data_IF_934273911113
#
_entry.id   IF_934273911113
#
_cell.length_a   1.000
_cell.length_b   1.000
_cell.length_c   1.000
_cell.angle_alpha   90.00
_cell.angle_beta   90.00
_cell.angle_gamma   90.00
#
_symmetry.space_group_name_H-M   'P 1'
#
loop_
_entity.id
_entity.type
_entity.pdbx_description
1 polymer ?
#
# COMPACT_ATOMS: atom_id res chain seq x y z
N UNK A 1 -18.13 -9.68 -3.65
CA UNK A 1 -17.59 -8.58 -4.83
C UNK A 1 -16.78 -9.22 -5.76
N UNK A 2 -16.83 -9.47 -7.33
CA UNK A 2 -15.63 -9.32 -8.02
C UNK A 2 -15.21 -8.02 -8.58
N UNK A 3 -13.99 -8.35 -8.42
CA UNK A 3 -13.01 -6.84 -9.22
C UNK A 3 -12.19 -7.50 -9.93
N UNK A 4 -11.50 -6.57 -10.77
CA UNK A 4 -10.45 -6.84 -11.95
C UNK A 4 -9.24 -5.76 -11.59
N UNK A 5 -8.34 -6.43 -11.03
CA UNK A 5 -7.20 -5.56 -10.62
C UNK A 5 -6.08 -5.31 -11.49
N UNK A 6 -5.29 -4.24 -11.75
CA UNK A 6 -4.12 -4.23 -12.30
C UNK A 6 -4.52 -3.29 -13.53
N UNK A 7 -3.62 -2.24 -14.00
CA UNK A 7 -3.67 -1.52 -14.55
C UNK A 7 -1.83 -1.63 -15.98
N UNK A 8 -1.95 -1.68 -17.46
CA UNK A 8 -1.28 -2.50 -17.91
C UNK A 8 0.07 -1.56 -17.54
N UNK A 9 1.30 -2.06 -17.53
CA UNK A 9 2.53 -1.22 -17.04
C UNK A 9 3.69 -1.72 -17.48
N UNK A 10 4.86 -1.27 -17.66
CA UNK A 10 5.96 -1.80 -18.18
C UNK A 10 7.31 -1.24 -17.88
N UNK A 11 7.12 -0.44 -17.10
CA UNK A 11 8.66 0.48 -16.25
C UNK A 11 8.74 -0.33 -14.93
N UNK A 12 10.19 0.26 -14.46
CA UNK A 12 10.27 -0.53 -13.49
C UNK A 12 11.26 0.80 -12.81
N UNK A 13 10.30 1.57 -11.63
CA UNK A 13 9.96 2.87 -10.93
C UNK A 13 11.02 2.22 -9.70
N UNK A 14 11.79 3.17 -9.20
CA UNK A 14 12.32 3.07 -8.28
C UNK A 14 11.74 3.06 -6.47
N UNK A 15 10.40 4.09 -6.61
CA UNK A 15 9.47 4.26 -5.69
C UNK A 15 8.41 4.86 -6.12
N UNK A 16 7.72 5.01 -5.00
CA UNK A 16 6.22 5.67 -4.83
C UNK A 16 6.41 6.80 -4.20
N UNK A 17 5.89 7.86 -4.84
CA UNK A 17 6.00 9.40 -3.48
C UNK A 17 4.91 9.72 -3.74
N UNK A 18 4.06 10.13 -2.67
CA UNK A 18 2.74 10.54 -2.82
C UNK A 18 2.47 11.78 -1.12
N UNK A 19 0.76 11.77 -1.13
CA UNK A 19 1.03 12.57 0.56
C UNK A 19 -0.60 11.73 0.62
N UNK A 20 -0.73 11.80 1.50
CA UNK A 20 -2.16 10.93 2.63
C UNK A 20 -2.19 11.69 3.84
N UNK A 21 -3.70 12.02 4.35
CA UNK A 21 -3.87 11.89 5.52
C UNK A 21 -4.82 10.91 6.05
N UNK A 22 -4.63 10.45 7.09
CA UNK A 22 -5.38 9.03 8.09
C UNK A 22 -5.88 9.61 9.40
N UNK A 23 -7.22 9.67 8.90
CA UNK A 23 -8.11 9.76 10.27
C UNK A 23 -8.51 8.17 10.73
N UNK A 24 -7.88 7.43 11.76
CA UNK A 24 -8.47 6.54 11.98
C UNK A 24 -9.14 6.60 13.47
N UNK A 25 -10.16 5.72 13.58
CA UNK A 25 -10.94 5.36 14.64
C UNK A 25 -10.65 4.04 15.25
N UNK A 26 -10.76 3.89 16.11
CA UNK A 26 -10.46 2.97 17.18
C UNK A 26 -11.13 1.36 16.30
N UNK A 27 -10.65 0.27 16.88
CA UNK A 27 -11.19 -1.18 16.00
C UNK A 27 -12.05 -1.01 17.00
N UNK A 28 -13.27 -1.48 16.15
CA UNK A 28 -14.93 -1.72 17.13
C UNK A 28 -15.71 -2.90 16.55
N UNK A 29 -15.18 -3.28 15.21
CA UNK A 29 -15.92 -4.98 14.26
C UNK A 29 -14.45 -5.54 14.34
N UNK A 30 -14.89 -6.26 14.91
CA UNK A 30 -13.45 -7.59 14.73
C UNK A 30 -13.78 -9.08 14.47
N UNK A 31 -13.26 -9.86 13.86
CA UNK A 31 -13.66 -11.20 13.61
C UNK A 31 -12.68 -12.09 14.93
N UNK A 32 -13.03 -13.51 14.74
CA UNK A 32 -12.56 -14.22 15.81
C UNK A 32 -11.04 -14.13 16.12
N UNK A 33 -10.21 -14.34 14.89
CA UNK A 33 -8.61 -14.49 15.03
C UNK A 33 -7.87 -12.79 14.67
N UNK A 34 -9.17 -11.70 15.02
CA UNK A 34 -8.48 -10.35 15.37
C UNK A 34 -9.19 -9.55 16.76
N UNK A 35 -9.54 -10.39 17.60
CA UNK A 35 -10.25 -10.03 18.66
C UNK A 35 -8.86 -9.01 19.55
N UNK A 36 -8.18 -9.24 19.43
CA UNK A 36 -6.49 -9.02 20.31
C UNK A 36 -6.70 -7.72 19.55
N UNK A 37 -7.06 -6.99 18.47
CA UNK A 37 -7.41 -5.66 18.18
C UNK A 37 -7.70 -4.85 18.17
N UNK A 38 -9.53 -5.69 18.87
CA UNK A 38 -10.00 -4.23 19.56
C UNK A 38 -10.16 -3.49 21.07
N UNK A 39 -10.79 -1.73 20.40
CA UNK A 39 -10.14 -1.03 20.70
C UNK A 39 -8.68 -0.11 20.30
N UNK A 40 -7.97 -0.99 19.68
CA UNK A 40 -6.34 0.03 19.18
C UNK A 40 -6.84 0.93 18.08
N UNK A 41 -6.28 1.45 17.61
CA UNK A 41 -6.33 2.74 16.40
C UNK A 41 -6.64 2.08 14.60
N UNK A 42 -7.44 2.06 14.56
CA UNK A 42 -6.92 1.01 12.92
C UNK A 42 -6.12 1.62 12.44
N UNK A 43 -5.55 0.29 11.22
CA UNK A 43 -4.68 0.74 10.27
C UNK A 43 -4.60 0.86 9.09
N UNK A 44 -4.36 1.93 8.67
CA UNK A 44 -4.47 1.91 6.84
C UNK A 44 -3.23 1.12 6.21
N UNK A 45 -3.13 1.02 5.31
CA UNK A 45 -2.66 0.58 4.34
C UNK A 45 -2.45 1.31 2.87
N UNK A 46 -1.28 1.38 2.29
CA UNK A 46 -0.86 2.37 0.99
C UNK A 46 0.10 1.23 0.13
N UNK A 47 -0.31 0.78 -0.86
CA UNK A 47 0.78 -0.14 -1.39
C UNK A 47 0.78 -0.18 -2.78
N UNK A 48 1.59 -0.69 -3.23
CA UNK A 48 2.23 -0.87 -4.49
C UNK A 48 2.79 -2.16 -5.08
N UNK A 49 2.62 -2.77 -5.72
CA UNK A 49 2.92 -4.15 -7.13
C UNK A 49 2.98 -3.95 -8.04
N UNK A 50 4.09 -4.42 -9.07
CA UNK A 50 4.23 -5.04 -9.97
C UNK A 50 4.23 -6.35 -10.25
N UNK A 51 3.65 -6.67 -11.29
CA UNK A 51 3.02 -8.33 -11.79
C UNK A 51 3.52 -8.62 -12.96
N UNK A 52 3.81 -9.72 -13.61
CA UNK A 52 3.54 -10.19 -14.80
C UNK A 52 3.14 -11.03 -15.44
N UNK A 53 1.43 -10.60 -15.08
CA UNK A 53 0.06 -10.88 -15.35
C UNK A 53 0.19 -10.82 -17.13
N UNK A 54 -0.74 -11.88 -17.65
CA UNK A 54 -1.43 -11.60 -18.58
C UNK A 54 -2.55 -11.13 -19.12
N UNK A 55 -3.25 -10.95 -17.83
CA UNK A 55 -4.72 -10.36 -18.13
C UNK A 55 -4.57 -9.51 -16.25
N UNK A 56 -5.64 -9.02 -16.39
CA UNK A 56 -5.89 -8.11 -15.22
C UNK A 56 -6.37 -9.61 -13.75
N UNK A 57 -6.11 -9.48 -13.08
CA UNK A 57 -6.16 -10.39 -11.72
C UNK A 57 -7.70 -10.21 -10.92
N UNK A 58 -8.56 -11.29 -10.78
CA UNK A 58 -9.61 -11.53 -10.91
C UNK A 58 -9.40 -11.39 -9.19
N UNK A 59 -10.26 -10.63 -8.57
CA UNK A 59 -10.14 -10.59 -6.93
C UNK A 59 -11.61 -11.14 -6.98
N UNK A 60 -12.24 -12.30 -5.82
CA UNK A 60 -13.50 -13.03 -5.99
C UNK A 60 -13.68 -12.73 -4.09
N UNK A 61 -14.40 -11.94 -3.83
CA UNK A 61 -14.40 -11.86 -2.17
C UNK A 61 -15.29 -13.00 -1.63
N UNK A 62 -16.53 -13.50 -2.61
CA UNK A 62 -17.11 -14.57 -2.04
C UNK A 62 -16.09 -16.67 -1.96
N UNK A 63 -15.17 -16.51 -2.76
CA UNK A 63 -14.15 -17.36 -3.34
C UNK A 63 -12.97 -17.26 -2.39
N UNK A 64 -13.11 -16.06 -1.89
CA UNK A 64 -11.38 -16.10 -0.72
C UNK A 64 -10.05 -15.83 -1.29
N UNK A 65 -10.65 -15.35 -3.20
CA UNK A 65 -9.58 -15.16 -4.48
C UNK A 65 -9.19 -14.05 -3.97
N UNK A 66 -8.04 -13.53 -3.28
CA UNK A 66 -7.35 -12.59 -3.28
C UNK A 66 -5.80 -12.75 -4.09
N UNK A 67 -4.99 -11.76 -4.23
CA UNK A 67 -3.55 -11.45 -5.12
C UNK A 67 -2.71 -11.81 -3.23
N UNK A 68 -1.84 -13.18 -4.07
CA UNK A 68 -0.70 -13.91 -2.78
C UNK A 68 0.30 -12.98 -3.51
N UNK A 69 0.87 -11.88 -2.27
CA UNK A 69 2.00 -11.34 -2.06
C UNK A 69 3.00 -11.51 -1.26
N UNK A 70 2.98 -12.92 -1.07
CA UNK A 70 4.06 -13.48 -0.60
C UNK A 70 5.20 -13.79 -1.54
N UNK A 71 6.83 -14.33 -1.04
CA UNK A 71 7.91 -14.63 -1.77
C UNK A 71 7.12 -15.85 -2.90
N UNK A 72 6.60 -16.49 -2.30
CA UNK A 72 6.46 -17.77 -3.25
C UNK A 72 5.75 -17.40 -4.87
N UNK A 73 4.88 -16.58 -4.67
CA UNK A 73 4.14 -15.98 -5.69
C UNK A 73 5.50 -15.29 -7.01
N UNK A 74 5.66 -15.82 -7.31
CA UNK A 74 7.00 -15.28 -9.18
C UNK A 74 6.18 -14.66 -9.68
N UNK A 75 4.64 -14.28 -9.75
CA UNK A 75 4.17 -13.37 -10.69
C UNK A 75 4.46 -11.96 -9.91
N UNK A 76 4.86 -11.85 -9.13
CA UNK A 76 4.82 -10.50 -8.53
C UNK A 76 6.39 -9.94 -8.97
N UNK A 77 6.59 -8.72 -9.51
CA UNK A 77 8.02 -8.37 -9.65
C UNK A 77 8.46 -7.41 -8.76
N UNK A 78 8.09 -6.88 -7.88
CA UNK A 78 8.43 -5.38 -7.13
C UNK A 78 6.89 -5.28 -6.25
N UNK A 79 6.98 -5.21 -4.85
CA UNK A 79 6.50 -4.63 -4.22
C UNK A 79 6.81 -3.76 -2.98
N UNK A 80 6.14 -2.53 -2.44
CA UNK A 80 6.08 -1.76 -1.52
C UNK A 80 4.83 -1.56 -0.61
N UNK A 81 5.18 -1.25 0.72
CA UNK A 81 3.94 -0.66 1.26
C UNK A 81 4.06 0.29 2.35
N UNK A 82 2.85 1.08 3.10
CA UNK A 82 2.96 1.65 4.31
C UNK A 82 1.84 1.06 4.74
N UNK A 83 2.13 1.02 6.46
CA UNK A 83 0.79 0.32 7.20
C UNK A 83 1.22 1.50 8.36
N UNK A 84 0.15 2.42 8.67
CA UNK A 84 0.18 3.17 9.51
C UNK A 84 -1.06 3.02 10.65
N UNK A 85 -0.85 3.51 12.17
CA UNK A 85 -2.22 3.15 13.19
C UNK A 85 -2.02 5.40 13.09
N UNK A 86 -1.00 5.92 12.36
CA UNK A 86 -0.59 7.42 13.23
C UNK A 86 -1.82 8.57 12.59
N UNK A 87 -2.59 8.66 13.31
CA UNK A 87 -3.94 9.91 13.10
C UNK A 87 -2.85 11.50 12.34
N UNK A 88 -2.44 11.80 11.01
CA UNK A 88 -1.94 12.71 10.68
C UNK A 88 -2.56 14.05 10.67
N UNK A 89 -3.66 14.09 11.23
CA UNK A 89 -4.77 15.23 11.53
C UNK A 89 -4.24 16.03 12.80
N UNK A 90 -3.62 15.67 13.66
CA UNK A 90 -3.27 16.34 14.53
C UNK A 90 -1.76 16.80 14.53
N UNK A 91 -0.85 16.90 13.18
CA UNK A 91 0.23 17.23 12.81
C UNK A 91 -0.57 18.70 12.24
N UNK A 92 -0.67 19.67 13.03
CA UNK A 92 -1.26 21.29 13.07
C UNK A 92 -0.03 22.02 12.28
N UNK A 93 -0.32 22.34 11.21
CA UNK A 93 1.19 23.08 10.35
C UNK A 93 1.18 22.70 8.86
N UNK A 94 0.81 20.95 8.82
CA UNK A 94 0.84 20.11 7.79
C UNK A 94 -0.48 20.14 6.70
N UNK A 95 -0.09 20.99 5.49
CA UNK A 95 -1.34 20.88 4.63
C UNK A 95 -2.50 20.21 5.11
N UNK A 96 -3.08 20.57 5.71
CA UNK A 96 -4.48 19.99 6.27
C UNK A 96 -4.63 18.77 6.90
N UNK A 97 -3.35 18.42 7.43
CA UNK A 97 -3.17 16.86 8.22
C UNK A 97 -2.80 16.00 6.85
N UNK A 98 -2.28 16.60 5.64
CA UNK A 98 -1.30 15.54 4.51
C UNK A 98 -0.28 15.35 4.96
N UNK A 99 0.17 14.42 5.02
CA UNK A 99 1.72 14.11 4.66
C UNK A 99 2.42 13.58 3.83
N UNK A 100 3.44 13.60 3.47
CA UNK A 100 4.67 13.07 2.29
C UNK A 100 4.63 11.75 2.84
N UNK A 101 4.64 10.85 1.76
CA UNK A 101 4.93 9.61 1.65
C UNK A 101 6.15 9.29 0.63
N UNK A 102 7.06 8.08 0.68
CA UNK A 102 7.99 7.12 -0.35
C UNK A 102 7.85 6.02 0.04
N UNK A 103 6.94 4.94 -0.49
CA UNK A 103 7.24 3.77 -1.01
C UNK A 103 8.55 3.07 -1.63
N UNK A 104 9.69 3.07 -1.21
CA UNK A 104 10.50 1.82 -2.14
C UNK A 104 9.49 0.66 -2.72
N UNK A 105 10.46 0.34 -3.80
CA UNK A 105 9.74 -0.91 -4.58
C UNK A 105 11.11 -1.58 -4.24
N UNK A 106 10.56 -3.01 -3.40
CA UNK A 106 11.81 -4.10 -3.08
C UNK A 106 11.08 -5.13 -4.10
N UNK A 107 12.57 -5.20 -5.31
CA UNK A 107 12.21 -5.86 -6.70
C UNK A 107 12.57 -7.22 -6.19
N UNK A 108 12.04 -8.18 -6.65
CA UNK A 108 12.20 -9.28 -6.59
C UNK A 108 12.88 -10.59 -7.52
N UNK A 109 12.52 -9.60 -8.93
CA UNK A 109 12.68 -10.32 -10.02
C UNK A 109 13.80 -9.23 -10.85
N UNK A 110 14.70 -9.58 -12.23
CA UNK A 110 14.82 -8.86 -13.05
C UNK A 110 13.95 -8.99 -14.56
N UNK A 111 12.47 -9.72 -14.47
CA UNK A 111 11.99 -10.03 -15.23
C UNK A 111 10.98 -8.57 -15.27
N UNK A 112 10.73 -8.05 -16.54
CA UNK A 112 9.30 -6.70 -17.17
C UNK A 112 8.32 -7.31 -16.55
N UNK A 113 7.88 -6.04 -15.78
CA UNK A 113 6.28 -6.09 -15.23
C UNK A 113 5.37 -6.30 -16.35
N UNK A 114 3.99 -6.11 -16.13
CA UNK A 114 2.88 -5.88 -16.91
C UNK A 114 1.76 -5.46 -16.96
N UNK A 115 1.65 -5.07 -15.26
CA UNK A 115 0.51 -5.04 -14.59
C UNK A 115 1.19 -3.71 -13.49
N UNK A 116 0.68 -3.18 -13.23
CA UNK A 116 0.85 -2.11 -11.60
C UNK A 116 -0.48 -1.97 -10.98
N UNK A 117 -0.10 -2.38 -9.57
CA UNK A 117 -1.44 -1.95 -9.16
C UNK A 117 -1.16 -1.03 -7.32
N UNK A 118 -1.87 0.30 -7.27
CA UNK A 118 -2.12 0.71 -6.57
C UNK A 118 -3.05 0.61 -5.24
N UNK A 119 -3.29 0.51 -4.32
CA UNK A 119 -4.09 0.80 -3.56
C UNK A 119 -4.53 1.16 -2.09
N UNK A 120 -5.35 2.05 -1.27
CA UNK A 120 -5.28 2.25 -0.35
C UNK A 120 -6.51 1.94 0.22
N UNK A 121 -6.07 1.49 1.44
CA UNK A 121 -7.32 0.73 2.72
C UNK A 121 -7.32 1.76 3.61
N UNK A 122 -7.96 2.33 4.77
CA UNK A 122 -8.41 2.59 5.48
C UNK A 122 -8.45 1.87 6.57
N UNK A 123 -8.60 1.01 6.07
CA UNK A 123 -8.95 -0.13 7.63
C UNK A 123 -8.43 -1.36 6.60
N UNK A 124 -6.96 -2.02 6.98
CA UNK A 124 -6.04 -2.97 7.07
C UNK A 124 -6.63 -4.11 6.35
N UNK A 125 -6.96 -4.38 7.81
CA UNK A 125 -7.83 -5.82 7.74
C UNK A 125 -9.34 -6.18 7.37
N UNK A 126 -9.89 -5.29 6.79
CA UNK A 126 -11.31 -4.83 6.15
C UNK A 126 -11.44 -6.38 5.72
N UNK A 127 -10.89 -6.71 4.41
CA UNK A 127 -11.25 -8.35 3.86
C UNK A 127 -10.93 -9.42 4.99
N UNK A 128 -10.73 -9.38 6.30
CA UNK A 128 -11.26 -10.26 7.14
C UNK A 128 -12.16 -9.43 8.63
N UNK A 129 -13.12 -8.79 7.58
CA UNK A 129 -14.23 -8.18 8.52
C UNK A 129 -13.52 -7.44 9.80
N UNK A 130 -12.75 -6.85 9.64
CA UNK A 130 -12.03 -6.05 11.23
C UNK A 130 -11.66 -4.58 10.77
N UNK A 131 -12.20 -3.69 11.66
CA UNK A 131 -11.86 -2.36 11.59
C UNK A 131 -12.25 -1.31 12.43
N UNK A 132 -11.91 -0.28 11.87
CA UNK A 132 -13.01 0.74 12.44
C UNK A 132 -13.85 1.78 11.86
N UNK A 133 -15.36 1.37 12.28
CA UNK A 133 -16.29 2.40 11.64
C UNK A 133 -16.15 3.77 11.44
N UNK A 134 -15.81 4.21 10.56
CA UNK A 134 -15.13 5.67 10.06
C UNK A 134 -14.01 6.15 10.27
N UNK A 135 -12.85 4.88 9.98
CA UNK A 135 -11.84 5.42 9.48
C UNK A 135 -11.44 5.80 8.56
N UNK A 136 -11.16 6.89 8.12
CA UNK A 136 -11.10 7.50 6.56
C UNK A 136 -9.34 7.99 6.17
N UNK A 137 -9.12 7.60 4.96
CA UNK A 137 -7.73 7.65 4.48
C UNK A 137 -7.91 8.36 3.29
N UNK A 138 -7.15 9.38 3.11
CA UNK A 138 -7.33 10.38 1.92
C UNK A 138 -5.78 10.28 1.11
N UNK A 139 -6.08 10.38 0.05
CA UNK A 139 -4.82 9.62 -1.03
C UNK A 139 -4.48 11.53 -1.92
N UNK A 140 -3.32 12.03 -2.31
CA UNK A 140 -3.12 12.62 -3.34
C UNK A 140 -1.68 12.47 -3.84
N UNK A 141 -1.67 12.95 -5.07
CA UNK A 141 -0.39 13.57 -5.82
C UNK A 141 0.77 12.29 -6.15
N UNK A 142 0.14 11.21 -6.36
CA UNK A 142 0.91 10.15 -6.51
C UNK A 142 1.82 10.13 -7.85
N UNK A 143 2.60 10.20 -8.02
CA UNK A 143 4.39 10.16 -8.27
C UNK A 143 4.94 8.84 -8.21
N UNK A 144 5.66 8.36 -9.68
CA UNK A 144 6.42 7.47 -9.59
C UNK A 144 7.57 7.61 -9.66
N UNK A 145 9.15 7.23 -8.76
CA UNK A 145 10.80 7.99 -9.06
C UNK A 145 11.25 7.14 -9.75
N UNK A 146 11.98 7.08 -11.13
CA UNK A 146 12.64 6.35 -11.63
C UNK A 146 14.11 6.77 -11.56
N UNK A 147 14.55 8.35 -11.46
CA UNK A 147 15.62 8.69 -11.23
C UNK A 147 16.57 8.81 -9.84
N UNK A 148 17.48 8.08 -9.47
CA UNK A 148 18.24 8.21 -7.90
C UNK A 148 18.39 9.94 -7.87
N UNK A 149 18.84 10.33 -8.37
CA UNK A 149 18.60 12.03 -8.55
C UNK A 149 17.75 13.01 -8.21
N UNK A 150 16.24 12.59 -8.24
CA UNK A 150 15.27 12.98 -8.06
C UNK A 150 14.55 12.51 -6.39
N UNK A 151 15.41 11.78 -5.79
CA UNK A 151 15.03 11.45 -4.13
C UNK A 151 16.09 12.49 -3.43
N UNK A 152 14.96 12.72 -2.34
CA UNK A 152 15.66 13.45 -1.10
C UNK A 152 16.96 12.40 -0.25
N UNK A 153 17.86 12.91 0.07
CA UNK A 153 18.65 11.70 1.15
C UNK A 153 18.29 11.11 1.99
N UNK A 154 17.06 11.10 2.52
CA UNK A 154 15.93 10.44 3.70
C UNK A 154 15.42 9.23 2.22
N UNK A 155 14.85 9.61 1.28
CA UNK A 155 14.63 8.68 0.63
C UNK A 155 15.42 7.93 -0.39
N UNK A 156 16.72 8.37 -0.28
CA UNK A 156 17.70 7.61 -0.84
C UNK A 156 18.14 6.77 -0.17
N UNK A 157 17.92 6.94 1.12
CA UNK A 157 18.43 6.31 2.15
C UNK A 157 17.54 5.38 2.51
N UNK A 158 15.72 5.45 2.12
CA UNK A 158 14.82 4.37 1.99
C UNK A 158 14.94 3.33 1.08
N UNK A 159 15.24 3.82 -0.18
CA UNK A 159 15.65 2.75 -1.35
C UNK A 159 16.52 1.98 -1.14
N UNK A 160 17.97 2.71 -0.96
CA UNK A 160 19.03 1.89 -1.07
C UNK A 160 19.40 1.78 0.28
N UNK A 161 19.35 1.98 0.98
CA UNK A 161 20.40 1.69 2.14
C UNK A 161 19.80 0.61 3.04
N UNK A 162 19.23 -0.40 2.09
CA UNK A 162 18.40 -1.81 2.72
C UNK A 162 19.91 -2.52 2.23
N UNK A 163 20.74 -2.20 1.18
CA UNK A 163 21.56 -2.63 0.47
C UNK A 163 23.15 -2.88 0.94
N UNK A 164 23.03 -2.49 2.29
CA UNK A 164 24.31 -2.38 2.93
C UNK A 164 24.56 -3.68 3.86
#
# INVERSE_FOLDING_TARGET
AVLYWGHKFDSRPLAMRGWYRYEPVNIDIVSDNYSHLKGQPDFCQIQIFLAKWTNQFEINTKKGQFVDLSNNNTTIIAHGQIVTQDNTTDNAGNRNGYVQFTIPLEYRSLEQPTYVVISGAASRYGDYFTGGEGSTLYLDEFELIYDPEELTDEEFEQVFGRIR
#
